data_IF_619160975374
#
_entry.id   IF_619160975374
#
_cell.length_a   1.000
_cell.length_b   1.000
_cell.length_c   1.000
_cell.angle_alpha   90.00
_cell.angle_beta   90.00
_cell.angle_gamma   90.00
#
_symmetry.space_group_name_H-M   'P 1'
#
loop_
_entity.id
_entity.type
_entity.pdbx_description
1 polymer ?
#
# COMPACT_ATOMS: atom_id res chain seq x y z
N UNK A 1 -0.37 13.45 -30.28
CA UNK A 1 1.48 13.69 -29.82
C UNK A 1 0.68 13.68 -28.24
N UNK A 2 1.28 13.16 -27.21
CA UNK A 2 1.07 12.49 -26.25
C UNK A 2 1.72 13.80 -25.29
N UNK A 3 0.28 14.55 -24.36
CA UNK A 3 0.61 15.65 -23.51
C UNK A 3 1.58 15.17 -22.69
N UNK A 4 2.98 15.88 -22.86
CA UNK A 4 4.07 16.16 -21.63
C UNK A 4 3.40 17.24 -21.24
N UNK A 5 3.76 17.16 -19.88
CA UNK A 5 3.64 18.84 -18.98
C UNK A 5 4.89 19.11 -18.65
N UNK A 6 5.90 20.11 -19.16
CA UNK A 6 6.73 20.45 -18.70
C UNK A 6 7.09 20.46 -16.72
N UNK A 7 7.42 20.29 -16.12
CA UNK A 7 7.27 20.63 -14.67
C UNK A 7 9.18 20.73 -14.47
N UNK A 8 9.41 22.02 -13.72
CA UNK A 8 10.65 22.27 -13.11
C UNK A 8 10.93 21.49 -11.98
N UNK A 9 11.82 20.98 -11.49
CA UNK A 9 11.98 20.38 -9.98
C UNK A 9 13.50 20.60 -9.40
N UNK A 10 13.51 21.15 -8.47
CA UNK A 10 14.75 20.72 -7.39
C UNK A 10 15.13 19.30 -7.06
N UNK A 11 16.52 18.98 -7.18
CA UNK A 11 17.18 17.73 -6.49
C UNK A 11 18.26 18.00 -5.96
N UNK A 12 18.47 16.94 -4.98
CA UNK A 12 19.96 17.04 -4.29
C UNK A 12 20.78 16.59 -5.38
N UNK A 13 22.13 17.03 -5.63
CA UNK A 13 22.86 16.99 -6.29
C UNK A 13 23.38 15.10 -6.56
N UNK A 14 23.15 14.89 -5.02
CA UNK A 14 23.56 12.91 -5.76
C UNK A 14 22.69 12.60 -6.58
N UNK A 15 20.94 12.94 -6.36
CA UNK A 15 20.04 12.73 -7.05
C UNK A 15 20.16 12.29 -8.79
N UNK A 16 20.86 14.01 -8.70
CA UNK A 16 20.97 14.73 -10.08
C UNK A 16 22.21 13.95 -10.94
N UNK A 17 22.61 13.47 -10.01
CA UNK A 17 23.77 12.58 -10.15
C UNK A 17 23.53 11.09 -10.98
N UNK A 18 22.65 10.13 -10.60
CA UNK A 18 21.93 9.11 -10.77
C UNK A 18 21.03 9.66 -11.79
N UNK A 19 20.56 10.48 -12.03
CA UNK A 19 19.74 10.59 -13.15
C UNK A 19 20.97 10.79 -14.57
N UNK A 20 21.83 11.52 -14.14
CA UNK A 20 22.90 11.81 -15.43
C UNK A 20 23.40 10.18 -15.69
N UNK A 21 24.52 9.75 -14.95
CA UNK A 21 24.61 8.54 -14.99
C UNK A 21 23.91 7.17 -15.76
N UNK A 22 22.57 7.07 -15.41
CA UNK A 22 21.16 6.28 -16.34
C UNK A 22 21.27 6.72 -17.41
N UNK A 23 21.36 8.22 -17.56
CA UNK A 23 21.69 8.66 -19.45
C UNK A 23 22.78 8.21 -19.81
N UNK A 24 23.99 8.67 -19.21
CA UNK A 24 25.25 8.34 -19.83
C UNK A 24 25.64 6.82 -20.31
N UNK A 25 25.27 6.24 -19.28
CA UNK A 25 25.29 4.78 -19.39
C UNK A 25 24.19 4.28 -20.95
N UNK A 26 23.55 4.92 -20.92
CA UNK A 26 22.76 4.34 -22.61
C UNK A 26 21.55 3.75 -21.59
N UNK A 27 21.23 3.74 -21.05
CA UNK A 27 19.76 2.82 -19.97
C UNK A 27 18.90 3.63 -20.36
N UNK A 28 19.13 4.61 -20.24
CA UNK A 28 17.58 5.57 -20.38
C UNK A 28 18.03 6.96 -21.77
N UNK A 29 16.82 7.00 -22.18
CA UNK A 29 17.12 8.27 -23.71
C UNK A 29 17.06 9.71 -22.76
N UNK A 30 16.51 10.07 -21.89
CA UNK A 30 16.57 11.01 -20.72
C UNK A 30 16.00 11.00 -19.13
N UNK A 31 16.56 11.96 -18.74
CA UNK A 31 16.11 11.81 -17.30
C UNK A 31 14.92 12.01 -16.96
N UNK A 32 13.94 12.50 -17.75
CA UNK A 32 12.65 12.92 -17.89
C UNK A 32 12.02 11.67 -18.00
N UNK A 33 12.74 10.32 -18.72
CA UNK A 33 11.85 9.29 -18.65
C UNK A 33 12.56 8.56 -17.63
N UNK A 34 13.48 8.43 -16.77
CA UNK A 34 13.96 7.91 -15.04
C UNK A 34 12.86 8.73 -14.62
N UNK A 35 12.47 9.22 -14.60
CA UNK A 35 11.64 10.48 -13.64
C UNK A 35 10.02 9.82 -13.90
N UNK A 36 9.53 9.59 -15.16
CA UNK A 36 8.15 9.44 -15.02
C UNK A 36 8.48 7.38 -14.81
N UNK A 37 9.61 6.86 -14.78
CA UNK A 37 9.44 5.38 -14.21
C UNK A 37 8.92 5.80 -12.78
N UNK A 38 9.98 6.22 -11.89
CA UNK A 38 10.27 6.55 -10.34
C UNK A 38 8.76 7.19 -10.21
N UNK A 39 7.68 8.10 -11.07
CA UNK A 39 6.30 8.55 -10.53
C UNK A 39 5.37 6.90 -10.73
N UNK A 40 5.70 6.32 -11.36
CA UNK A 40 5.12 5.51 -11.73
C UNK A 40 4.55 4.25 -10.84
N UNK A 41 5.66 3.94 -10.37
CA UNK A 41 6.34 3.16 -8.90
C UNK A 41 5.81 4.23 -7.83
N UNK A 42 6.36 5.30 -7.49
CA UNK A 42 5.88 6.06 -6.35
C UNK A 42 4.22 6.42 -6.65
N UNK A 43 3.57 6.82 -7.71
CA UNK A 43 2.20 6.57 -7.73
C UNK A 43 1.31 5.46 -7.41
N UNK A 44 1.85 4.38 -7.92
CA UNK A 44 1.40 2.60 -7.04
C UNK A 44 1.44 2.67 -5.84
N UNK A 45 2.62 2.77 -4.82
CA UNK A 45 2.51 3.16 -3.51
C UNK A 45 2.00 4.36 -2.92
N UNK A 46 1.60 4.97 -3.37
CA UNK A 46 1.10 6.26 -3.08
C UNK A 46 -0.75 5.92 -2.82
N UNK A 47 -1.02 5.24 -4.01
CA UNK A 47 -2.59 4.57 -4.05
C UNK A 47 -2.53 3.65 -3.01
N UNK A 48 -1.97 2.85 -3.19
CA UNK A 48 -1.81 1.53 -1.97
C UNK A 48 -2.11 2.37 -0.81
N UNK A 49 -0.87 3.08 -0.37
CA UNK A 49 -1.47 4.14 0.84
C UNK A 49 -2.42 4.70 2.01
N UNK A 50 -2.83 5.28 0.59
CA UNK A 50 -4.52 5.43 0.65
C UNK A 50 -6.13 4.67 0.91
N UNK A 51 -5.69 3.92 0.42
CA UNK A 51 -6.50 2.62 -0.06
C UNK A 51 -6.27 2.04 1.30
N UNK A 52 -5.41 1.52 2.03
CA UNK A 52 -5.00 1.14 3.25
C UNK A 52 -5.28 2.28 4.24
N UNK A 53 -4.81 3.66 4.14
CA UNK A 53 -6.19 4.20 5.26
C UNK A 53 -7.07 4.22 5.01
N UNK A 54 -8.11 4.22 4.05
CA UNK A 54 -9.04 4.73 3.69
C UNK A 54 -10.20 2.81 4.39
N UNK A 55 -9.21 1.85 4.48
CA UNK A 55 -9.55 0.81 4.80
C UNK A 55 -9.41 0.49 6.78
N UNK A 56 -8.72 0.81 7.16
CA UNK A 56 -8.00 0.92 8.24
C UNK A 56 -9.33 1.97 9.40
N UNK A 57 -9.68 3.03 8.42
CA UNK A 57 -10.82 4.04 8.76
C UNK A 57 -12.36 3.50 8.79
N UNK A 58 -12.29 2.28 7.93
CA UNK A 58 -13.90 1.29 7.63
C UNK A 58 -13.77 0.80 8.75
N UNK A 59 -12.82 0.07 9.14
CA UNK A 59 -12.62 -1.11 10.43
C UNK A 59 -12.99 -0.38 11.51
N UNK A 60 -12.17 1.11 11.66
CA UNK A 60 -12.61 1.41 12.91
C UNK A 60 -13.93 1.59 13.01
N UNK A 61 -14.09 2.52 12.29
CA UNK A 61 -15.81 2.86 12.03
C UNK A 61 -17.11 1.88 12.30
N UNK A 62 -16.59 0.82 12.09
CA UNK A 62 -17.03 -1.03 12.20
C UNK A 62 -17.14 -1.42 13.90
N UNK A 63 -15.90 -1.57 14.01
CA UNK A 63 -15.76 -1.81 15.38
C UNK A 63 -16.33 -0.32 16.61
N UNK A 64 -16.18 0.50 16.02
CA UNK A 64 -17.26 1.49 17.21
C UNK A 64 -18.49 1.24 16.78
N UNK A 65 -19.40 1.00 15.69
CA UNK A 65 -20.80 0.35 15.73
C UNK A 65 -20.93 -1.03 16.07
N UNK A 66 -20.05 -1.71 16.35
CA UNK A 66 -20.00 -2.86 16.69
C UNK A 66 -21.02 -3.26 18.45
N UNK A 67 -20.91 -2.45 19.35
CA UNK A 67 -21.24 -2.65 20.65
C UNK A 67 -20.48 -1.76 21.36
N UNK A 68 -20.82 -2.05 22.45
CA UNK A 68 -20.04 -1.49 23.85
C UNK A 68 -18.88 -2.44 23.57
N UNK A 69 -17.86 -2.13 24.52
CA UNK A 69 -16.42 -3.45 24.97
C UNK A 69 -16.67 -3.75 25.82
N UNK A 70 -16.30 -5.01 26.14
CA UNK A 70 -16.50 -5.99 27.16
C UNK A 70 -14.56 -6.43 27.44
N UNK A 71 -14.54 -6.63 28.32
CA UNK A 71 -13.50 -7.68 29.01
C UNK A 71 -13.12 -9.02 27.83
N UNK A 72 -11.72 -9.21 27.53
CA UNK A 72 -11.44 -10.45 26.79
C UNK A 72 -10.93 -11.21 27.42
N UNK A 73 -11.15 -12.58 27.37
CA UNK A 73 -11.41 -13.81 27.93
C UNK A 73 -10.58 -14.87 26.83
N UNK A 74 -9.15 -14.89 26.63
CA UNK A 74 -8.59 -15.37 25.29
C UNK A 74 -8.56 -17.09 25.70
N UNK A 75 -8.72 -17.33 26.91
CA UNK A 75 -8.65 -19.04 26.69
C UNK A 75 -10.16 -19.46 26.41
N UNK A 76 -11.08 -18.16 26.70
CA UNK A 76 -12.69 -18.32 26.23
C UNK A 76 -13.04 -18.41 24.83
N UNK A 77 -12.57 -17.50 24.45
CA UNK A 77 -12.11 -16.69 22.86
C UNK A 77 -11.63 -17.79 21.95
N UNK A 78 -10.36 -18.77 22.42
CA UNK A 78 -10.18 -19.82 21.47
C UNK A 78 -10.93 -20.66 21.61
N UNK A 79 -11.12 -21.19 23.11
CA UNK A 79 -12.33 -22.80 22.56
C UNK A 79 -12.82 -22.28 21.85
N UNK A 80 -13.72 -21.20 22.25
CA UNK A 80 -14.88 -20.76 20.72
C UNK A 80 -14.89 -20.73 19.39
N UNK A 81 -13.29 -20.05 19.15
CA UNK A 81 -12.62 -20.50 17.66
C UNK A 81 -12.56 -21.64 17.24
N UNK A 82 -12.05 -22.69 18.22
CA UNK A 82 -12.03 -24.29 18.08
C UNK A 82 -13.21 -24.89 17.72
N UNK A 83 -14.52 -24.84 18.49
CA UNK A 83 -16.10 -25.42 18.38
C UNK A 83 -16.34 -25.06 16.87
N UNK A 84 -15.69 -23.54 16.29
CA UNK A 84 -16.32 -23.12 15.07
C UNK A 84 -15.86 -24.03 14.16
N UNK A 85 -14.64 -24.06 14.29
CA UNK A 85 -14.08 -24.38 13.27
C UNK A 85 -13.62 -26.32 12.88
N UNK A 86 -14.14 -27.34 14.56
CA UNK A 86 -14.69 -28.30 14.23
C UNK A 86 -16.13 -28.44 13.47
N UNK A 87 -16.91 -27.49 13.74
CA UNK A 87 -18.05 -27.64 13.36
C UNK A 87 -18.26 -27.28 11.92
N UNK A 88 -17.31 -26.61 11.19
CA UNK A 88 -17.41 -26.10 10.04
C UNK A 88 -16.63 -27.23 9.14
N UNK A 89 -15.78 -28.24 9.76
CA UNK A 89 -15.21 -29.58 8.91
C UNK A 89 -16.19 -30.96 9.21
N UNK A 90 -17.49 -30.78 10.73
CA UNK A 90 -18.41 -31.88 10.08
C UNK A 90 -19.44 -31.53 9.00
N UNK A 91 -19.28 -30.47 8.61
CA UNK A 91 -20.31 -30.05 7.55
C UNK A 91 -19.99 -30.96 6.47
N UNK A 92 -18.76 -30.66 6.04
CA UNK A 92 -17.84 -31.32 4.84
C UNK A 92 -17.91 -32.58 4.37
N UNK A 93 -18.88 -33.11 5.60
CA UNK A 93 -18.64 -34.69 5.25
C UNK A 93 -20.51 -35.20 4.99
#
# INVERSE_FOLDING_TARGET
MANVEKISVSMTPQHAEILRDAVESGAYASSSEVIREAMRDWSAKWLQRRDDIAKLRALWAEGKASGSSTEVDFDEALNEARAELASLKNRDH
#
